data_IF_102244695072
#
_entry.id   IF_102244695072
#
_cell.length_a   1.000
_cell.length_b   1.000
_cell.length_c   1.000
_cell.angle_alpha   90.00
_cell.angle_beta   90.00
_cell.angle_gamma   90.00
#
_symmetry.space_group_name_H-M   'P 1'
#
loop_
_entity.id
_entity.type
_entity.pdbx_description
1 polymer ?
#
# COMPACT_ATOMS: atom_id res chain seq x y z
N UNK A 1 11.06 14.05 4.97
CA UNK A 1 11.10 12.83 4.95
C UNK A 1 10.46 12.57 5.81
N UNK A 2 9.48 11.44 5.42
CA UNK A 2 8.84 10.69 6.06
C UNK A 2 9.03 8.87 5.83
N UNK A 3 9.09 8.09 7.12
CA UNK A 3 9.61 6.78 6.29
C UNK A 3 8.74 6.02 7.32
N UNK A 4 8.71 4.87 6.98
CA UNK A 4 7.52 3.39 6.78
C UNK A 4 8.76 2.37 6.87
N UNK A 5 7.99 1.10 7.15
CA UNK A 5 8.13 -0.40 6.80
C UNK A 5 7.45 -1.49 7.22
N UNK A 6 7.90 -2.32 6.68
CA UNK A 6 7.20 -3.53 6.98
C UNK A 6 7.58 -4.07 8.46
N UNK A 7 6.43 -5.10 9.09
CA UNK A 7 6.85 -5.43 10.44
C UNK A 7 8.30 -6.30 10.60
N UNK A 8 8.97 -6.80 9.34
CA UNK A 8 9.68 -7.91 9.43
C UNK A 8 11.01 -7.13 8.71
N UNK A 9 10.69 -5.45 8.61
CA UNK A 9 11.87 -4.53 8.29
C UNK A 9 12.66 -4.83 6.66
N UNK A 10 11.86 -5.78 6.13
CA UNK A 10 12.74 -5.95 4.56
C UNK A 10 12.10 -5.26 3.39
N UNK A 11 10.82 -4.30 3.85
CA UNK A 11 10.77 -3.17 2.87
C UNK A 11 10.72 -2.39 3.56
N UNK A 12 11.53 -0.96 2.94
CA UNK A 12 11.55 -0.03 3.39
C UNK A 12 10.52 1.37 2.79
N UNK A 13 9.93 2.27 3.08
CA UNK A 13 9.29 2.70 2.29
C UNK A 13 9.26 4.65 2.63
N UNK A 14 10.15 5.58 1.77
CA UNK A 14 10.50 6.72 2.04
C UNK A 14 9.32 7.89 1.25
N UNK A 15 9.00 8.75 1.85
CA UNK A 15 8.17 9.88 0.88
C UNK A 15 9.06 11.41 1.50
N UNK A 16 8.80 12.57 0.93
CA UNK A 16 9.24 13.54 1.03
C UNK A 16 8.59 14.32 2.01
N UNK A 17 7.28 14.33 2.55
CA UNK A 17 6.74 14.73 3.60
C UNK A 17 5.51 14.03 3.78
N UNK A 18 4.40 13.97 5.13
CA UNK A 18 3.25 13.19 5.20
C UNK A 18 2.47 14.17 4.41
N UNK A 19 1.33 13.43 3.57
CA UNK A 19 0.20 13.82 3.31
C UNK A 19 -0.24 14.74 4.10
N UNK A 20 -0.80 15.97 3.74
CA UNK A 20 -2.21 16.86 4.32
C UNK A 20 -3.40 15.88 4.74
N UNK A 21 -3.50 15.26 4.53
CA UNK A 21 -5.13 14.45 4.09
C UNK A 21 -4.61 12.88 3.75
N UNK A 22 -5.45 12.24 4.74
CA UNK A 22 -5.39 10.42 4.12
C UNK A 22 -7.12 9.93 4.59
N UNK A 23 -7.34 8.83 3.89
CA UNK A 23 -8.18 8.44 3.88
C UNK A 23 -8.37 7.08 4.46
N UNK A 24 -9.51 6.78 5.50
CA UNK A 24 -9.70 5.69 5.91
C UNK A 24 -10.92 4.57 5.10
N UNK A 25 -9.95 3.66 4.55
CA UNK A 25 -11.36 2.88 3.83
C UNK A 25 -11.91 1.58 4.55
N UNK A 26 -13.15 1.38 4.81
CA UNK A 26 -13.75 0.86 5.30
C UNK A 26 -14.30 -0.66 4.28
N UNK A 27 -14.06 -0.47 3.06
CA UNK A 27 -14.77 -1.60 2.66
C UNK A 27 -14.31 -3.09 3.13
N UNK A 28 -14.54 -4.05 2.55
CA UNK A 28 -14.28 -5.91 3.20
C UNK A 28 -12.72 -6.29 2.95
N UNK A 29 -12.61 -5.93 1.93
CA UNK A 29 -10.98 -6.19 1.60
C UNK A 29 -9.70 -5.40 2.10
N UNK A 30 -10.28 -4.04 2.18
CA UNK A 30 -9.02 -3.00 2.82
C UNK A 30 -9.30 -3.17 4.46
N UNK A 31 -10.43 -3.85 4.82
CA UNK A 31 -10.99 -4.31 6.58
C UNK A 31 -9.83 -5.61 6.66
N UNK A 32 -9.78 -6.55 5.56
CA UNK A 32 -9.23 -7.67 5.56
C UNK A 32 -7.54 -7.75 5.70
N UNK A 33 -7.04 -6.40 5.01
CA UNK A 33 -5.91 -6.45 4.25
C UNK A 33 -5.49 -5.76 5.77
N UNK A 34 -5.79 -4.92 6.36
CA UNK A 34 -5.08 -4.38 7.72
C UNK A 34 -5.62 -5.33 8.55
N UNK A 35 -6.33 -5.94 8.97
CA UNK A 35 -6.95 -6.72 10.27
C UNK A 35 -7.31 -5.69 11.27
N UNK A 36 -8.26 -4.45 10.55
CA UNK A 36 -8.70 -3.38 11.80
C UNK A 36 -9.95 -2.95 10.93
N UNK A 37 -10.59 -2.31 11.49
CA UNK A 37 -12.23 -1.58 11.30
C UNK A 37 -12.42 -0.81 9.55
N UNK A 38 -10.89 -0.54 9.86
CA UNK A 38 -10.83 0.51 8.00
C UNK A 38 -9.40 0.22 7.89
N UNK A 39 -8.74 0.66 6.73
CA UNK A 39 -7.14 0.64 6.28
C UNK A 39 -7.04 2.07 6.25
N UNK A 40 -6.10 3.01 6.87
CA UNK A 40 -5.69 4.02 6.26
C UNK A 40 -4.94 4.02 5.42
N UNK A 41 -4.68 4.96 4.33
CA UNK A 41 -4.05 5.23 2.82
C UNK A 41 -4.04 6.70 2.82
N UNK A 42 -2.86 6.72 1.81
CA UNK A 42 -2.27 7.91 1.20
C UNK A 42 -2.11 7.84 -0.09
N UNK A 43 -3.08 8.92 -0.74
CA UNK A 43 -3.06 8.58 -2.55
C UNK A 43 -1.89 9.69 -2.55
N UNK A 44 -0.69 8.88 -3.61
CA UNK A 44 0.62 9.49 -3.61
C UNK A 44 0.49 9.59 -5.08
N UNK A 45 1.70 10.52 -5.69
CA UNK A 45 2.29 10.65 -6.99
C UNK A 45 2.90 9.36 -6.70
N UNK A 46 2.84 8.64 -7.84
CA UNK A 46 4.28 7.08 -7.80
C UNK A 46 5.78 7.48 -7.70
N UNK A 47 5.82 8.64 -8.68
CA UNK A 47 7.58 9.34 -8.59
C UNK A 47 7.63 9.76 -7.25
N UNK A 48 6.77 10.21 -6.30
CA UNK A 48 7.11 10.52 -5.24
C UNK A 48 7.54 9.24 -3.60
N UNK A 49 6.88 8.17 -4.36
CA UNK A 49 7.55 7.12 -3.09
C UNK A 49 8.39 6.24 -3.27
N UNK A 50 9.49 6.36 -2.40
CA UNK A 50 10.55 5.28 -3.00
C UNK A 50 10.62 3.87 -2.28
N UNK A 51 10.63 2.93 -2.46
CA UNK A 51 10.49 1.52 -2.14
C UNK A 51 11.49 0.75 -1.95
N UNK A 52 12.10 0.76 -1.32
CA UNK A 52 13.75 0.15 -1.13
C UNK A 52 12.83 -1.71 -0.44
N UNK A 53 13.44 -2.68 -1.70
CA UNK A 53 13.21 -4.11 -1.35
C UNK A 53 14.50 -4.78 -1.65
N UNK A 54 15.42 -4.51 -1.15
CA UNK A 54 16.58 -5.02 -1.36
C UNK A 54 16.58 -6.84 -1.28
N UNK A 55 15.40 -7.12 -0.53
CA UNK A 55 15.39 -8.80 -0.15
C UNK A 55 14.77 -9.28 -0.97
N UNK A 56 13.97 -8.61 -2.11
CA UNK A 56 12.73 -9.29 -3.09
C UNK A 56 11.53 -9.76 -2.24
N UNK A 57 10.95 -9.17 -1.14
CA UNK A 57 9.86 -9.76 -0.33
C UNK A 57 8.90 -9.04 -0.93
N UNK A 58 8.95 -7.82 -1.42
CA UNK A 58 7.44 -6.74 -2.23
C UNK A 58 6.48 -8.42 -3.17
N UNK A 59 5.34 -8.33 -2.90
CA UNK A 59 5.05 -9.56 -3.85
C UNK A 59 3.28 -8.64 -3.91
N UNK A 60 2.82 -8.59 -5.05
CA UNK A 60 1.33 -8.12 -5.39
C UNK A 60 0.48 -8.93 -5.52
N UNK A 61 -0.63 -8.32 -5.45
CA UNK A 61 -2.37 -9.63 -5.77
C UNK A 61 -2.77 -8.70 -6.58
N UNK A 62 -3.15 -8.99 -7.78
CA UNK A 62 -4.39 -8.48 -8.70
C UNK A 62 -5.77 -9.25 -7.66
N UNK A 63 -6.38 -8.05 -7.32
CA UNK A 63 -7.89 -8.33 -6.49
C UNK A 63 -8.19 -7.84 -7.54
N UNK A 64 -9.41 -8.47 -8.02
CA UNK A 64 -10.43 -8.69 -8.57
C UNK A 64 -11.98 -8.32 -8.15
N UNK A 65 -12.19 -9.01 -6.93
CA UNK A 65 -13.27 -9.26 -5.81
C UNK A 65 -13.21 -7.72 -5.62
N UNK A 66 -13.54 -6.65 -5.98
CA UNK A 66 -13.89 -5.64 -5.50
C UNK A 66 -15.11 -4.71 -5.17
N UNK A 67 -15.96 -3.84 -4.89
CA UNK A 67 -16.85 -3.48 -4.42
C UNK A 67 -17.26 -2.70 -5.85
N UNK A 68 -16.39 -2.22 -6.22
CA UNK A 68 -16.20 -1.20 -7.18
C UNK A 68 -16.22 -1.72 -8.68
N UNK A 69 -15.81 -3.24 -8.89
CA UNK A 69 -15.66 -4.24 -10.06
C UNK A 69 -14.12 -3.89 -10.89
N UNK A 70 -13.51 -2.70 -10.56
CA UNK A 70 -12.01 -2.23 -10.67
C UNK A 70 -11.19 -3.29 -9.59
N UNK A 71 -10.33 -4.00 -10.74
CA UNK A 71 -8.87 -4.89 -10.14
C UNK A 71 -8.21 -3.59 -9.51
N UNK A 72 -7.62 -3.97 -8.52
CA UNK A 72 -6.78 -3.71 -7.56
C UNK A 72 -5.70 -4.33 -7.15
N UNK A 73 -4.41 -3.79 -7.95
CA UNK A 73 -3.23 -4.02 -7.84
C UNK A 73 -2.56 -4.08 -6.33
N UNK A 74 -2.78 -5.09 -5.40
CA UNK A 74 -2.00 -4.95 -4.00
C UNK A 74 -0.68 -5.40 -4.10
N UNK A 75 -0.47 -4.79 -3.14
CA UNK A 75 0.97 -4.69 -2.50
C UNK A 75 1.83 -4.81 -1.35
N UNK A 76 2.01 -6.22 -0.72
CA UNK A 76 2.40 -6.77 0.45
C UNK A 76 3.94 -7.32 0.55
N UNK A 77 4.57 -7.52 1.81
CA UNK A 77 5.76 -8.03 2.37
C UNK A 77 5.21 -9.66 2.17
N UNK A 78 6.26 -10.51 1.40
CA UNK A 78 5.35 -11.80 1.36
C UNK A 78 6.13 -12.37 2.32
N UNK A 79 7.23 -11.86 3.53
CA UNK A 79 7.59 -12.31 4.42
C UNK A 79 6.96 -12.32 5.68
N UNK A 80 6.48 -11.23 6.01
CA UNK A 80 5.25 -10.76 7.00
C UNK A 80 4.18 -10.54 6.78
N UNK A 81 3.57 -10.31 5.74
CA UNK A 81 2.04 -9.90 5.40
C UNK A 81 2.26 -8.85 5.43
N UNK A 82 3.23 -7.86 5.90
CA UNK A 82 2.10 -6.42 6.11
C UNK A 82 1.80 -5.38 4.75
N UNK A 83 1.05 -4.67 4.84
CA UNK A 83 0.34 -4.57 3.45
C UNK A 83 1.52 -3.05 3.42
N UNK A 84 1.99 -2.64 1.87
CA UNK A 84 2.90 -1.76 1.85
C UNK A 84 1.92 -0.73 0.78
N UNK A 85 1.23 -0.68 -0.05
CA UNK A 85 0.81 -0.07 -1.32
C UNK A 85 -0.68 -0.56 -1.98
N UNK A 86 -1.20 0.40 -3.12
CA UNK A 86 -2.40 -0.62 -3.68
C UNK A 86 -2.17 0.29 -4.95
N UNK A 87 -2.23 0.19 -5.99
CA UNK A 87 -2.20 0.68 -7.43
C UNK A 87 -3.79 0.29 -8.41
N UNK A 88 -4.26 0.74 -9.33
CA UNK A 88 -5.45 0.41 -10.21
C UNK A 88 -4.84 -0.14 -11.40
N UNK A 89 -3.40 0.20 -11.94
CA UNK A 89 -3.24 -0.58 -13.01
C UNK A 89 -1.77 -0.54 -12.72
N UNK A 90 -0.62 -1.28 -13.53
CA UNK A 90 0.54 -1.39 -13.23
C UNK A 90 1.44 0.02 -13.46
N UNK A 91 0.79 0.72 -14.65
CA UNK A 91 1.13 2.33 -14.73
C UNK A 91 0.84 2.96 -14.21
N UNK A 92 -0.45 3.28 -13.10
CA UNK A 92 -1.02 4.00 -12.80
C UNK A 92 0.21 5.19 -11.99
N UNK A 93 -0.08 6.40 -12.32
CA UNK A 93 0.63 6.98 -11.63
C UNK A 93 0.24 7.47 -10.09
N UNK A 94 -0.70 7.01 -9.93
CA UNK A 94 -1.14 7.27 -8.20
C UNK A 94 -0.64 6.15 -7.38
N UNK A 95 -0.16 5.94 -6.44
CA UNK A 95 -0.01 4.54 -5.39
C UNK A 95 -0.74 5.01 -4.30
N UNK A 96 -1.78 4.11 -3.69
CA UNK A 96 -2.39 4.39 -2.35
C UNK A 96 -1.80 3.61 -0.75
N UNK A 97 -0.88 4.48 -0.68
CA UNK A 97 0.29 3.83 0.52
C UNK A 97 -0.10 3.38 1.55
N UNK A 98 0.28 2.46 2.14
CA UNK A 98 -0.72 1.85 3.19
C UNK A 98 0.07 2.93 4.97
N UNK A 99 -1.33 3.32 5.83
CA UNK A 99 -0.27 3.92 6.78
C UNK A 99 -0.37 3.15 7.98
N UNK A 100 0.71 2.66 8.46
CA UNK A 100 1.17 1.73 9.04
C UNK A 100 2.17 1.94 9.83
#
# INVERSE_FOLDING_TARGET
MAEGRCNCASIKVSIPEMPKESIICYCANCRRAGSAPGSIIHMLDKSEVTIDDSKGTLKSYRDGDTKSGNTIIRQFCSNCGSPIGSMLSEDSPKIFLKGA
#
